data_IF_335899026199
#
_entry.id   IF_335899026199
#
_cell.length_a   1.000
_cell.length_b   1.000
_cell.length_c   1.000
_cell.angle_alpha   90.00
_cell.angle_beta   90.00
_cell.angle_gamma   90.00
#
_symmetry.space_group_name_H-M   'P 1'
#
loop_
_entity.id
_entity.type
_entity.pdbx_description
1 polymer ?
#
# COMPACT_ATOMS: atom_id res chain seq x y z
N UNK A 1 -27.42 9.09 12.02
CA UNK A 1 -26.52 8.72 12.69
C UNK A 1 -24.97 9.33 13.05
N UNK A 2 -24.87 10.39 14.43
CA UNK A 2 -23.78 10.82 14.58
C UNK A 2 -22.60 9.75 14.02
N UNK A 3 -21.33 10.53 13.14
CA UNK A 3 -20.44 9.98 13.10
C UNK A 3 -19.58 10.58 14.10
N UNK A 4 -18.97 9.60 15.03
CA UNK A 4 -18.08 10.02 16.06
C UNK A 4 -16.80 10.27 15.10
N UNK A 5 -16.23 11.33 15.45
CA UNK A 5 -15.05 11.90 14.61
C UNK A 5 -13.61 11.38 15.59
N UNK A 6 -13.21 10.36 14.76
CA UNK A 6 -12.00 9.89 15.48
C UNK A 6 -10.77 10.60 15.35
N UNK A 7 -10.47 10.57 17.05
CA UNK A 7 -9.67 11.97 17.16
C UNK A 7 -8.27 11.65 15.66
N UNK A 8 -7.28 12.71 15.77
CA UNK A 8 -6.49 12.89 15.26
C UNK A 8 -5.46 11.90 15.38
N UNK A 9 -5.16 10.55 15.34
CA UNK A 9 -4.40 9.41 15.86
C UNK A 9 -3.54 9.08 14.78
N UNK A 10 -2.27 9.81 15.10
CA UNK A 10 -0.97 9.54 14.36
C UNK A 10 -0.35 8.11 15.49
N UNK A 11 -1.74 7.23 15.82
CA UNK A 11 -1.37 6.35 16.74
C UNK A 11 -1.07 4.88 15.87
N UNK A 12 0.34 4.64 15.55
CA UNK A 12 0.90 2.98 14.80
C UNK A 12 -0.06 2.08 15.25
N UNK A 13 -0.01 1.94 16.28
CA UNK A 13 -1.35 0.20 16.83
C UNK A 13 -2.08 0.19 16.00
N UNK A 14 -2.39 -1.51 15.56
CA UNK A 14 -3.24 -1.78 14.71
C UNK A 14 -4.78 -1.64 15.58
N UNK A 15 -5.49 -1.24 15.06
CA UNK A 15 -7.07 -0.99 15.29
C UNK A 15 -7.63 -2.07 15.41
N UNK A 16 -8.71 -2.40 16.31
CA UNK A 16 -9.27 -4.24 16.53
C UNK A 16 -10.77 -3.03 16.26
N UNK A 17 -11.57 -3.37 15.55
CA UNK A 17 -12.70 -2.97 15.37
C UNK A 17 -13.91 -4.82 16.02
N UNK A 18 -14.61 -4.76 16.26
CA UNK A 18 -15.45 -5.53 16.92
C UNK A 18 -16.93 -5.46 16.05
N UNK A 19 -16.58 -6.98 15.29
CA UNK A 19 -17.91 -7.44 14.88
C UNK A 19 -19.25 -7.27 15.11
N UNK A 20 -20.71 -6.26 15.08
CA UNK A 20 -21.51 -6.63 16.09
C UNK A 20 -22.42 -7.62 15.60
N UNK A 21 -22.13 -8.72 14.93
CA UNK A 21 -22.42 -9.62 14.65
C UNK A 21 -21.45 -11.01 14.78
N UNK A 22 -20.57 -11.08 16.09
CA UNK A 22 -19.41 -11.47 16.00
C UNK A 22 -18.14 -11.40 15.26
N UNK A 23 -17.05 -11.74 16.02
CA UNK A 23 -15.87 -11.54 15.24
C UNK A 23 -15.16 -10.13 15.94
N UNK A 24 -13.20 -10.11 14.98
CA UNK A 24 -13.09 -8.79 14.97
C UNK A 24 -12.03 -8.39 13.92
N UNK A 25 -12.06 -7.19 13.32
CA UNK A 25 -11.25 -6.99 12.02
C UNK A 25 -10.37 -6.21 12.86
N UNK A 26 -8.68 -7.19 12.74
CA UNK A 26 -7.35 -6.36 12.66
C UNK A 26 -7.47 -5.35 11.72
N UNK A 27 -7.13 -3.81 11.44
CA UNK A 27 -7.15 -2.83 10.82
C UNK A 27 -5.35 -2.74 10.89
N UNK A 28 -4.78 -3.73 10.29
CA UNK A 28 -3.20 -3.76 10.04
C UNK A 28 -2.68 -2.53 9.03
N UNK A 29 -1.77 -0.91 9.58
CA UNK A 29 -1.35 -0.09 9.18
C UNK A 29 -0.02 -1.00 7.89
N UNK A 30 0.18 -0.46 6.87
CA UNK A 30 1.37 -0.73 5.82
C UNK A 30 2.31 0.30 5.54
N UNK A 31 3.25 -0.25 5.50
CA UNK A 31 4.39 1.43 4.84
C UNK A 31 4.93 0.89 3.85
N UNK A 32 4.45 1.00 2.50
CA UNK A 32 5.08 1.15 1.33
C UNK A 32 6.87 0.43 0.98
N UNK A 33 6.52 -0.71 0.75
CA UNK A 33 8.05 -1.27 0.06
C UNK A 33 9.36 -1.69 1.51
N UNK A 34 8.17 -1.05 2.72
CA UNK A 34 9.05 -1.48 3.67
C UNK A 34 9.27 -2.74 4.55
N UNK A 35 10.22 -3.34 4.73
CA UNK A 35 10.43 -5.06 5.64
C UNK A 35 10.49 -4.96 7.18
N UNK A 36 9.30 -4.91 7.43
CA UNK A 36 8.72 -4.91 8.61
C UNK A 36 9.34 -5.53 9.73
N UNK A 37 10.07 -4.86 10.74
CA UNK A 37 10.73 -5.54 11.66
C UNK A 37 9.51 -6.79 12.76
N UNK A 38 10.12 -7.36 13.37
CA UNK A 38 9.08 -8.46 14.16
C UNK A 38 8.17 -7.84 14.90
N UNK A 39 8.78 -6.79 15.59
CA UNK A 39 7.78 -6.36 16.33
C UNK A 39 6.69 -5.35 15.96
N UNK A 40 6.46 -5.09 14.91
CA UNK A 40 5.60 -4.51 14.02
C UNK A 40 4.40 -5.07 13.06
N UNK A 41 4.54 -6.70 13.24
CA UNK A 41 4.09 -7.11 12.77
C UNK A 41 2.93 -7.87 13.50
N UNK A 42 1.51 -8.04 13.17
CA UNK A 42 0.26 -8.99 13.65
C UNK A 42 0.99 -9.96 14.66
N UNK A 43 0.87 -9.87 15.95
CA UNK A 43 0.76 -10.68 16.84
C UNK A 43 -0.50 -11.49 17.38
N UNK A 44 -1.37 -11.42 17.12
CA UNK A 44 -2.92 -11.83 17.63
C UNK A 44 -2.94 -12.87 16.45
N UNK A 45 -3.73 -14.32 16.30
CA UNK A 45 -4.17 -15.28 15.86
C UNK A 45 -5.19 -14.53 15.01
N UNK A 46 -4.92 -15.00 13.68
CA UNK A 46 -6.05 -14.21 12.45
C UNK A 46 -7.06 -15.49 11.63
N UNK A 47 -7.62 -15.10 11.31
CA UNK A 47 -8.75 -16.70 10.87
C UNK A 47 -8.74 -16.20 8.85
N UNK A 48 -8.75 -15.00 8.63
CA UNK A 48 -8.69 -14.79 7.72
C UNK A 48 -7.29 -13.39 7.33
N UNK A 49 -7.72 -13.02 5.86
CA UNK A 49 -7.09 -11.98 5.25
C UNK A 49 -8.07 -11.00 4.61
N UNK A 50 -8.04 -9.75 4.71
CA UNK A 50 -8.74 -9.05 3.78
C UNK A 50 -7.97 -8.22 3.20
N UNK A 51 -7.79 -7.88 1.81
CA UNK A 51 -6.41 -6.76 0.99
C UNK A 51 -7.39 -5.83 0.67
N UNK A 52 -6.98 -4.50 0.86
CA UNK A 52 -7.54 -3.42 0.46
C UNK A 52 -6.80 -2.99 -1.48
N UNK A 53 -7.34 -3.79 -1.72
CA UNK A 53 -6.67 -3.97 -3.32
C UNK A 53 -7.89 -5.05 -4.19
N UNK A 54 -7.63 -4.80 -5.60
CA UNK A 54 -8.37 -5.78 -6.71
C UNK A 54 -7.71 -6.93 -6.55
N UNK A 55 -8.11 -8.47 -6.43
CA UNK A 55 -7.48 -9.23 -6.81
C UNK A 55 -6.08 -9.26 -7.73
N UNK A 56 -6.26 -8.50 -9.02
CA UNK A 56 -5.33 -8.51 -9.62
C UNK A 56 -3.93 -8.08 -9.23
N UNK A 57 -3.90 -7.42 -8.04
CA UNK A 57 -2.56 -7.09 -7.35
C UNK A 57 -1.53 -8.22 -6.97
N UNK A 58 -2.38 -9.66 -6.81
CA UNK A 58 -1.35 -11.16 -7.05
C UNK A 58 -0.99 -11.39 -8.15
N UNK A 59 -1.34 -10.57 -9.04
CA UNK A 59 -0.50 -11.01 -10.66
C UNK A 59 0.48 -10.19 -10.37
N UNK A 60 -0.07 -8.79 -10.21
CA UNK A 60 1.18 -7.72 -10.33
C UNK A 60 2.62 -8.06 -9.37
N UNK A 61 2.15 -8.78 -8.42
CA UNK A 61 3.55 -9.27 -7.49
C UNK A 61 4.33 -10.41 -7.43
N UNK A 62 3.50 -11.56 -8.73
CA UNK A 62 3.98 -12.36 -9.14
C UNK A 62 5.01 -11.88 -10.29
N UNK A 63 4.74 -10.82 -10.98
CA UNK A 63 5.67 -9.97 -12.16
C UNK A 63 6.30 -9.52 -11.39
N UNK A 64 6.07 -8.38 -10.24
CA UNK A 64 7.70 -7.72 -9.40
C UNK A 64 8.62 -8.78 -9.18
N UNK A 65 7.58 -9.82 -8.51
CA UNK A 65 9.15 -11.30 -8.38
C UNK A 65 10.04 -11.44 -9.37
N UNK A 66 9.25 -11.39 -10.62
CA UNK A 66 10.00 -12.15 -11.54
C UNK A 66 11.16 -10.77 -12.46
N UNK A 67 10.26 -9.46 -12.00
CA UNK A 67 10.97 -8.60 -12.66
C UNK A 67 12.50 -8.61 -11.76
N UNK A 68 12.17 -8.56 -10.12
CA UNK A 68 13.38 -8.35 -9.11
C UNK A 68 14.15 -9.20 -9.57
N UNK A 69 13.82 -10.83 -10.13
CA UNK A 69 14.76 -12.17 -10.00
C UNK A 69 15.79 -11.31 -11.34
N UNK A 70 14.97 -11.02 -12.52
CA UNK A 70 15.89 -10.82 -13.56
C UNK A 70 16.69 -9.50 -13.41
N UNK A 71 16.23 -8.16 -12.33
CA UNK A 71 17.01 -7.43 -12.65
C UNK A 71 17.10 -6.78 -11.13
N UNK A 72 17.46 -7.08 -10.47
CA UNK A 72 17.37 -6.57 -9.13
C UNK A 72 17.19 -4.78 -8.48
N UNK A 73 16.22 -4.48 -8.24
CA UNK A 73 16.19 -3.09 -7.78
C UNK A 73 15.53 -2.76 -9.23
N UNK A 74 14.97 -3.40 -10.20
CA UNK A 74 14.33 -2.77 -11.32
C UNK A 74 13.24 -1.94 -11.04
N UNK A 75 12.10 -2.71 -9.97
CA UNK A 75 10.79 -1.94 -9.31
C UNK A 75 11.20 -0.52 -8.97
N UNK A 76 11.98 -0.43 -7.34
CA UNK A 76 12.13 0.49 -7.28
C UNK A 76 13.08 1.50 -7.85
N UNK A 77 13.91 1.38 -9.05
CA UNK A 77 14.33 2.54 -10.12
C UNK A 77 12.83 3.12 -11.21
N UNK A 78 12.06 2.18 -11.13
CA UNK A 78 10.76 2.47 -12.05
C UNK A 78 9.58 3.44 -11.34
N UNK A 79 9.52 3.15 -9.99
CA UNK A 79 9.08 3.64 -8.76
C UNK A 79 9.48 5.33 -8.91
N UNK A 80 10.82 5.29 -8.47
CA UNK A 80 11.64 6.88 -8.74
C UNK A 80 11.70 7.56 -9.80
N UNK A 81 11.35 7.11 -11.21
CA UNK A 81 11.16 7.70 -12.38
C UNK A 81 9.72 8.41 -12.38
N UNK A 82 8.55 7.51 -12.08
CA UNK A 82 7.53 7.98 -12.50
C UNK A 82 7.08 9.33 -11.37
N UNK A 83 7.88 9.48 -10.67
CA UNK A 83 7.54 11.18 -10.04
C UNK A 83 6.60 10.98 -9.00
N UNK A 84 6.02 11.98 -8.89
CA UNK A 84 5.05 12.62 -7.60
C UNK A 84 5.52 12.61 -6.45
N UNK A 85 4.15 12.14 -5.32
CA UNK A 85 4.30 11.99 -3.95
C UNK A 85 4.99 10.83 -3.61
N UNK A 86 5.05 9.71 -4.49
CA UNK A 86 5.27 8.38 -4.06
C UNK A 86 7.11 8.19 -4.43
N UNK A 87 7.17 8.50 -5.28
CA UNK A 87 8.45 8.95 -5.93
C UNK A 87 9.89 9.39 -4.93
N UNK A 88 9.25 10.18 -4.51
CA UNK A 88 9.53 11.30 -3.34
C UNK A 88 9.25 10.61 -1.87
N UNK A 89 8.28 9.97 -1.18
CA UNK A 89 8.81 9.12 -0.10
C UNK A 89 9.46 8.35 -0.77
N UNK A 90 9.87 6.86 -1.59
CA UNK A 90 10.90 6.35 -1.81
C UNK A 90 12.36 6.81 -1.52
N UNK A 91 12.69 8.43 -2.09
CA UNK A 91 13.68 8.80 -2.52
C UNK A 91 14.27 8.63 -0.69
N UNK A 92 13.37 9.14 0.02
CA UNK A 92 13.58 9.46 1.62
C UNK A 92 13.67 8.36 2.22
N UNK A 93 12.93 7.23 2.14
CA UNK A 93 13.05 6.26 3.13
C UNK A 93 13.67 5.23 2.59
N UNK A 94 14.41 5.29 1.51
CA UNK A 94 15.45 4.53 1.42
C UNK A 94 16.94 5.46 1.13
N UNK A 95 16.61 6.95 2.07
CA UNK A 95 18.18 7.00 2.93
C UNK A 95 18.18 6.95 4.16
N UNK A 96 17.56 6.28 4.92
CA UNK A 96 16.86 5.81 6.14
C UNK A 96 18.35 4.29 6.44
N UNK A 97 19.19 4.93 7.06
CA UNK A 97 20.43 3.53 6.70
C UNK A 97 19.71 2.45 8.07
N UNK A 98 18.79 2.63 8.68
CA UNK A 98 18.26 1.73 9.79
C UNK A 98 17.27 0.96 9.54
N UNK A 99 16.59 0.73 7.98
CA UNK A 99 15.02 0.91 7.56
C UNK A 99 15.89 0.12 6.49
N UNK A 100 15.09 -1.10 6.23
CA UNK A 100 15.32 -1.83 5.03
C UNK A 100 13.86 -1.62 4.59
N UNK A 101 14.28 -0.42 3.32
CA UNK A 101 13.34 -0.07 2.50
C UNK A 101 13.44 -0.46 1.06
N UNK A 102 12.46 0.29 0.15
CA UNK A 102 12.55 -0.15 -1.49
C UNK A 102 12.66 -1.45 -1.95
N UNK A 103 11.75 -2.00 -1.01
CA UNK A 103 11.56 -3.83 -1.77
C UNK A 103 10.64 -4.07 -1.97
N UNK A 104 10.13 -4.89 -3.39
CA UNK A 104 9.37 -5.28 -4.12
C UNK A 104 9.12 -6.65 -4.08
N UNK A 105 8.00 -7.05 -4.68
CA UNK A 105 6.65 -7.02 -4.30
C UNK A 105 6.65 -6.21 -2.74
N UNK A 106 5.58 -5.21 -2.67
CA UNK A 106 5.49 -4.45 -0.80
C UNK A 106 5.45 -5.68 -0.01
N UNK A 107 6.87 -5.55 0.98
CA UNK A 107 6.90 -6.93 1.98
C UNK A 107 6.14 -7.53 2.58
N UNK A 108 5.23 -6.47 3.36
CA UNK A 108 4.05 -6.83 4.36
C UNK A 108 2.75 -7.24 3.58
N UNK A 109 1.92 -6.52 2.29
CA UNK A 109 1.20 -7.11 2.40
C UNK A 109 1.13 -8.34 1.64
N UNK A 110 2.13 -8.86 0.47
CA UNK A 110 2.88 -9.99 -0.18
C UNK A 110 3.19 -11.00 1.28
N UNK A 111 3.96 -11.12 2.24
CA UNK A 111 4.13 -11.35 3.59
C UNK A 111 2.56 -12.14 4.03
N UNK A 112 2.32 -11.53 4.15
CA UNK A 112 0.61 -11.56 4.54
C UNK A 112 -0.19 -12.76 3.95
N UNK A 113 0.00 -12.02 2.58
CA UNK A 113 -0.89 -13.30 1.80
C UNK A 113 -0.28 -14.84 1.92
N UNK A 114 1.04 -14.45 1.42
CA UNK A 114 1.51 -15.86 1.22
C UNK A 114 1.49 -16.48 2.68
N UNK A 115 1.33 -16.22 3.65
CA UNK A 115 1.21 -16.82 4.64
C UNK A 115 -0.49 -17.10 4.95
N UNK A 116 -1.23 -16.15 4.62
CA UNK A 116 -2.75 -16.89 4.45
C UNK A 116 -2.53 -18.32 3.52
N UNK A 117 -1.98 -17.90 2.25
CA UNK A 117 -2.22 -19.26 1.13
C UNK A 117 -1.47 -20.00 1.54
N UNK A 118 -0.50 -20.54 2.72
CA UNK A 118 0.15 -21.48 3.84
C UNK A 118 -0.85 -22.10 4.48
N UNK A 119 -1.74 -21.41 5.23
CA UNK A 119 -2.28 -21.94 6.18
C UNK A 119 -3.48 -22.46 6.11
N UNK A 120 -3.86 -21.92 4.50
CA UNK A 120 -5.51 -22.31 3.52
C UNK A 120 -6.66 -21.30 4.34
N UNK A 121 -6.11 -20.41 4.86
CA UNK A 121 -6.67 -18.86 5.47
C UNK A 121 -8.02 -18.31 4.31
N UNK A 122 -8.75 -17.80 4.45
CA UNK A 122 -9.61 -17.29 2.97
C UNK A 122 -8.88 -16.19 3.04
N UNK A 123 -8.89 -15.49 2.09
CA UNK A 123 -8.22 -14.19 1.62
C UNK A 123 -9.58 -13.36 1.01
N UNK A 124 -9.72 -12.19 1.26
CA UNK A 124 -10.58 -11.01 0.36
C UNK A 124 -10.09 -9.82 -0.15
N UNK A 125 -10.36 -9.93 -1.26
CA UNK A 125 -10.08 -8.36 -1.83
C UNK A 125 -11.31 -7.78 -1.98
N UNK A 126 -10.89 -6.69 -1.12
CA UNK A 126 -12.67 -5.25 -1.04
C UNK A 126 -12.13 -4.46 -1.74
N UNK A 127 -11.14 -4.05 -2.83
CA UNK A 127 -11.55 -3.07 -3.80
C UNK A 127 -12.46 -3.91 -4.92
N UNK A 128 -13.19 -4.01 -5.48
CA UNK A 128 -14.09 -4.21 -6.70
C UNK A 128 -13.20 -4.56 -7.79
N UNK A 129 -13.65 -5.42 -8.72
CA UNK A 129 -12.65 -5.70 -10.22
C UNK A 129 -13.36 -3.90 -11.44
N UNK A 130 -12.84 -4.29 -12.15
CA UNK A 130 -12.73 -3.11 -12.96
C UNK A 130 -14.44 -3.34 -13.96
N UNK A 131 -14.63 -4.87 -13.74
CA UNK A 131 -15.89 -5.33 -14.39
C UNK A 131 -17.26 -4.29 -13.81
N UNK A 132 -16.99 -3.79 -12.16
CA UNK A 132 -17.97 -2.91 -11.91
C UNK A 132 -18.20 -1.48 -12.29
N UNK A 133 -19.38 -1.19 -13.12
CA UNK A 133 -19.65 -0.09 -13.53
C UNK A 133 -19.67 1.11 -12.56
N UNK A 134 -20.13 0.98 -11.75
CA UNK A 134 -19.60 2.04 -10.38
C UNK A 134 -18.25 2.32 -10.09
N UNK A 135 -17.67 1.32 -9.97
CA UNK A 135 -15.97 1.04 -9.58
C UNK A 135 -15.86 2.11 -10.39
N UNK A 136 -15.86 1.47 -11.54
CA UNK A 136 -15.07 1.74 -13.10
C UNK A 136 -15.02 3.21 -13.18
N UNK A 137 -16.69 3.91 -13.18
CA UNK A 137 -16.77 5.25 -13.19
C UNK A 137 -16.10 6.50 -12.47
N UNK A 138 -16.02 5.36 -10.74
CA UNK A 138 -14.70 6.16 -9.69
C UNK A 138 -13.91 6.40 -10.31
N UNK A 139 -13.40 5.38 -10.43
CA UNK A 139 -11.60 5.39 -11.07
C UNK A 139 -11.38 5.81 -12.20
N UNK A 140 -12.19 5.97 -12.41
CA UNK A 140 -12.42 7.18 -14.16
C UNK A 140 -12.57 8.55 -14.13
N UNK A 141 -12.99 8.95 -12.49
CA UNK A 141 -13.20 10.48 -12.08
C UNK A 141 -12.35 10.85 -11.37
N UNK A 142 -11.18 9.39 -10.62
CA UNK A 142 -10.28 9.82 -9.89
C UNK A 142 -9.22 9.90 -11.06
N UNK A 143 -8.87 9.18 -11.84
CA UNK A 143 -7.86 9.35 -12.87
C UNK A 143 -8.20 11.37 -13.61
N UNK A 144 -9.42 11.53 -14.05
CA UNK A 144 -9.13 12.19 -14.48
C UNK A 144 -8.78 13.74 -13.56
N UNK A 145 -9.34 13.59 -12.02
CA UNK A 145 -8.48 14.73 -11.11
C UNK A 145 -6.98 14.41 -11.00
N UNK A 146 -6.49 13.06 -10.78
CA UNK A 146 -5.10 13.32 -10.49
C UNK A 146 -4.19 13.58 -12.11
N UNK A 147 -4.61 13.57 -13.58
CA UNK A 147 -4.40 13.90 -14.62
C UNK A 147 -4.37 15.24 -15.32
N UNK A 148 -5.24 15.84 -14.17
CA UNK A 148 -5.48 17.19 -14.54
C UNK A 148 -4.07 18.01 -14.50
N UNK A 149 -4.39 18.98 -15.86
CA UNK A 149 -2.91 19.82 -16.39
C UNK A 149 -2.02 20.51 -15.37
N UNK A 150 -2.88 21.21 -14.18
CA UNK A 150 -2.69 21.89 -13.29
C UNK A 150 -1.96 21.63 -12.63
N UNK A 151 -2.03 20.17 -11.99
CA UNK A 151 -1.40 18.93 -10.66
C UNK A 151 -0.14 18.80 -12.06
N UNK A 152 -0.36 18.01 -12.79
CA UNK A 152 0.83 17.53 -13.29
C UNK A 152 2.16 18.56 -13.68
N UNK A 153 1.86 19.93 -14.10
CA UNK A 153 2.68 21.08 -13.89
C UNK A 153 3.03 21.42 -12.40
N UNK A 154 2.22 21.23 -11.85
CA UNK A 154 2.53 21.54 -10.01
C UNK A 154 3.56 20.65 -9.55
N UNK A 155 3.56 18.83 -10.13
CA UNK A 155 4.39 18.12 -9.60
C UNK A 155 5.92 17.92 -10.50
N UNK A 156 6.11 18.70 -11.85
CA UNK A 156 7.19 19.22 -11.77
C UNK A 156 8.13 19.49 -11.10
N UNK A 157 7.32 20.87 -10.11
CA UNK A 157 8.32 21.64 -9.49
C UNK A 157 8.60 21.29 -7.92
N UNK A 158 7.81 20.14 -7.87
CA UNK A 158 7.58 19.32 -6.53
C UNK A 158 8.59 18.79 -6.37
N UNK A 159 9.97 18.13 -6.62
CA UNK A 159 11.04 17.80 -6.67
C UNK A 159 12.26 18.79 -5.55
N UNK A 160 11.76 19.85 -7.07
CA UNK A 160 12.94 20.95 -6.96
C UNK A 160 12.46 21.57 -5.47
N UNK A 161 11.24 21.89 -5.06
CA UNK A 161 10.72 22.38 -3.53
C UNK A 161 10.54 21.64 -2.72
N UNK A 162 10.83 20.37 -2.67
CA UNK A 162 11.32 19.33 -1.61
C UNK A 162 12.44 19.29 -1.31
N UNK A 163 13.39 19.29 -2.01
CA UNK A 163 14.92 19.19 -1.95
C UNK A 163 15.23 20.82 -1.03
N UNK A 164 14.92 21.70 -1.22
CA UNK A 164 15.04 23.04 -0.91
C UNK A 164 14.02 23.49 0.76
N UNK A 165 13.94 22.04 1.07
CA UNK A 165 12.66 22.06 2.58
C UNK A 165 14.10 21.34 3.57
N UNK A 166 14.54 20.24 2.59
CA UNK A 166 15.47 19.74 3.49
C UNK A 166 16.84 20.37 3.18
#
# INVERSE_FOLDING_TARGET
MSVTRLPERLDWPDHTWSDPNGGSILLHGVLPTVVYPRLMRPREAWHGLAILESPDVVDMWVQEEIDEAESAGINLTHGLISGGSFAIYLDEVTLLEDVTSGRYPDPEPRRLHRNALRHERPVYFIEPTADDDQWYEHLTLEAKAASHWKKLLGLISLGGKWRKRV
#
